data_IF_179809452584
#
_entry.id   IF_179809452584
#
_cell.length_a   1.000
_cell.length_b   1.000
_cell.length_c   1.000
_cell.angle_alpha   90.00
_cell.angle_beta   90.00
_cell.angle_gamma   90.00
#
_symmetry.space_group_name_H-M   'P 1'
#
loop_
_entity.id
_entity.type
_entity.pdbx_description
1 polymer ?
#
# COMPACT_ATOMS: atom_id res chain seq x y z
N UNK A 1 2.12 22.57 -26.31
CA UNK A 1 2.36 22.36 -24.63
C UNK A 1 2.30 21.12 -24.75
N UNK A 2 3.45 20.18 -24.55
CA UNK A 2 2.98 18.86 -24.56
C UNK A 2 2.48 18.28 -23.22
N UNK A 3 1.13 17.92 -22.99
CA UNK A 3 0.79 17.90 -21.85
C UNK A 3 1.07 16.05 -21.45
N UNK A 4 2.13 15.65 -21.31
CA UNK A 4 3.31 14.64 -21.00
C UNK A 4 1.89 13.52 -20.13
N UNK A 5 1.48 12.70 -20.59
CA UNK A 5 0.36 11.52 -20.76
C UNK A 5 0.82 11.09 -18.70
N UNK A 6 1.58 11.62 -18.10
CA UNK A 6 1.96 11.86 -16.72
C UNK A 6 0.79 11.38 -15.74
N UNK A 7 -0.65 11.62 -15.72
CA UNK A 7 -1.71 11.22 -15.18
C UNK A 7 -1.83 10.27 -15.43
N UNK A 8 -2.14 9.44 -16.75
CA UNK A 8 -2.94 8.18 -16.22
C UNK A 8 -2.04 6.85 -16.03
N UNK A 9 -0.35 6.90 -16.67
CA UNK A 9 0.71 6.00 -16.27
C UNK A 9 0.99 6.81 -15.16
N UNK A 10 1.02 7.62 -14.25
CA UNK A 10 1.68 7.51 -12.90
C UNK A 10 0.17 6.86 -11.95
N UNK A 11 -0.68 7.35 -12.02
CA UNK A 11 -1.80 7.06 -11.86
C UNK A 11 -2.18 5.40 -11.33
N UNK A 12 -1.99 4.96 -12.96
CA UNK A 12 -1.74 3.15 -12.69
C UNK A 12 -0.83 2.62 -11.74
N UNK A 13 0.44 3.45 -11.64
CA UNK A 13 1.93 2.57 -11.26
C UNK A 13 1.61 3.32 -9.43
N UNK A 14 0.61 4.25 -9.15
CA UNK A 14 0.47 4.34 -7.91
C UNK A 14 -1.17 3.02 -7.49
N UNK A 15 -1.92 3.21 -8.72
CA UNK A 15 -2.77 1.78 -8.01
C UNK A 15 -2.01 0.48 -7.99
N UNK A 16 -1.03 0.03 -8.38
CA UNK A 16 -0.09 -0.93 -8.40
C UNK A 16 0.44 -0.89 -7.11
N UNK A 17 1.05 0.01 -7.00
CA UNK A 17 1.53 0.23 -5.59
C UNK A 17 0.72 0.35 -4.14
N UNK A 18 -0.40 0.99 -4.46
CA UNK A 18 -1.57 0.63 -3.39
C UNK A 18 -1.79 -1.25 -3.49
N UNK A 19 -2.33 -1.50 -4.28
CA UNK A 19 -3.22 -2.59 -4.37
C UNK A 19 -2.11 -3.74 -3.54
N UNK A 20 -0.52 -3.38 -3.75
CA UNK A 20 0.65 -4.23 -3.00
C UNK A 20 1.06 -4.10 -1.97
N UNK A 21 0.54 -2.57 -1.47
CA UNK A 21 0.62 -2.64 0.23
C UNK A 21 -0.63 -3.22 0.87
N UNK A 22 -1.75 -3.06 0.01
CA UNK A 22 -2.75 -3.39 0.99
C UNK A 22 -2.79 -4.92 1.24
N UNK A 23 -2.31 -5.94 0.46
CA UNK A 23 -1.89 -7.34 0.26
C UNK A 23 -1.11 -7.82 1.42
N UNK A 24 -0.13 -6.81 1.49
CA UNK A 24 0.93 -7.74 2.28
C UNK A 24 0.34 -6.50 3.84
N UNK A 25 -0.21 -5.61 4.05
CA UNK A 25 -1.15 -5.28 5.42
C UNK A 25 -1.83 -6.91 5.49
N UNK A 26 -2.80 -7.27 4.71
CA UNK A 26 -3.83 -8.59 4.81
C UNK A 26 -2.91 -9.49 5.23
N UNK A 27 -2.09 -10.04 4.99
CA UNK A 27 -0.97 -10.98 4.74
C UNK A 27 -0.47 -11.01 6.43
N UNK A 28 0.36 -9.41 7.04
CA UNK A 28 0.71 -9.18 8.47
C UNK A 28 -0.10 -10.10 9.42
N UNK A 29 0.93 -10.09 10.02
CA UNK A 29 0.37 -10.67 11.61
C UNK A 29 -0.29 -9.86 12.58
N UNK A 30 -0.62 -8.19 12.26
CA UNK A 30 -1.46 -7.60 13.04
C UNK A 30 -2.66 -7.57 13.08
N UNK A 31 -3.18 -7.84 14.34
CA UNK A 31 -4.93 -7.63 14.66
C UNK A 31 -5.68 -7.16 13.28
N UNK A 32 -6.60 -7.37 13.39
CA UNK A 32 -8.12 -6.66 12.06
C UNK A 32 -8.58 -5.56 12.25
N UNK A 33 -8.46 -5.25 13.36
CA UNK A 33 -8.59 -3.21 13.83
C UNK A 33 -6.97 -2.35 13.03
N UNK A 34 -5.86 -2.93 13.26
CA UNK A 34 -5.13 -2.42 12.81
C UNK A 34 -4.90 -2.58 11.44
N UNK A 35 -5.35 -3.59 10.82
CA UNK A 35 -5.21 -3.74 9.07
C UNK A 35 -6.16 -3.19 8.46
N UNK A 36 -7.56 -2.69 9.01
CA UNK A 36 -8.67 -1.82 8.63
C UNK A 36 -7.77 -0.30 8.31
N UNK A 37 -7.28 0.09 9.33
CA UNK A 37 -7.31 1.75 10.00
C UNK A 37 -5.61 1.49 8.56
N UNK A 38 -4.95 0.85 8.40
CA UNK A 38 -3.77 0.52 7.22
C UNK A 38 -4.18 0.76 6.25
N UNK A 39 -5.35 -0.13 5.88
CA UNK A 39 -5.83 0.00 4.65
C UNK A 39 -6.85 1.10 4.06
N UNK A 40 -7.25 1.68 5.23
CA UNK A 40 -8.47 3.04 4.83
C UNK A 40 -6.91 4.15 4.98
N UNK A 41 -6.42 4.19 5.63
CA UNK A 41 -5.09 4.76 5.32
C UNK A 41 -4.65 5.05 4.33
N UNK A 42 -4.36 4.10 3.57
CA UNK A 42 -3.84 3.79 2.21
C UNK A 42 -4.53 4.34 0.80
N UNK A 43 -6.24 3.82 1.08
CA UNK A 43 -7.06 4.38 0.36
C UNK A 43 -7.07 6.16 0.39
N UNK A 44 -7.10 6.62 1.46
CA UNK A 44 -7.76 7.69 1.49
C UNK A 44 -6.66 9.17 1.39
N UNK A 45 -5.75 8.88 1.21
CA UNK A 45 -4.18 9.20 0.93
C UNK A 45 -3.43 8.32 0.11
N UNK A 46 -3.89 7.95 -1.31
CA UNK A 46 -2.80 7.32 -1.94
C UNK A 46 -1.50 7.28 -1.94
N UNK A 47 -0.83 8.35 -2.28
CA UNK A 47 0.63 8.73 -2.69
C UNK A 47 1.16 8.93 -0.92
N UNK A 48 0.61 9.41 -0.41
CA UNK A 48 1.33 9.79 1.23
C UNK A 48 1.05 8.17 2.01
N UNK A 49 -0.08 7.86 1.75
CA UNK A 49 -0.38 6.29 2.55
C UNK A 49 0.52 5.46 1.89
N UNK A 50 0.93 4.98 0.40
CA UNK A 50 2.10 4.11 0.00
C UNK A 50 3.33 4.35 0.46
N UNK A 51 4.06 5.72 0.66
CA UNK A 51 4.82 6.08 1.16
C UNK A 51 5.08 6.00 2.50
N UNK A 52 4.24 6.30 3.47
CA UNK A 52 4.38 5.96 4.78
C UNK A 52 4.37 4.57 5.01
N UNK A 53 3.35 3.54 4.65
CA UNK A 53 3.77 2.25 4.66
C UNK A 53 4.38 1.80 3.78
N UNK A 54 5.61 2.30 2.93
CA UNK A 54 6.69 1.59 2.60
C UNK A 54 7.97 1.63 3.63
N UNK A 55 7.79 2.83 3.98
CA UNK A 55 8.60 2.62 5.78
C UNK A 55 8.31 2.35 6.77
N UNK A 56 6.58 2.24 7.31
CA UNK A 56 6.20 1.44 8.31
C UNK A 56 5.54 1.19 8.19
N UNK A 57 5.16 0.45 7.27
CA UNK A 57 3.43 -0.27 7.18
C UNK A 57 4.13 -2.17 7.73
N UNK A 58 3.10 -3.02 7.91
CA UNK A 58 2.99 -4.04 8.66
C UNK A 58 3.40 -4.88 7.43
N UNK A 59 4.86 -5.65 7.51
CA UNK A 59 5.05 -6.92 6.65
C UNK A 59 4.87 -7.93 6.61
N UNK A 60 4.60 -8.42 5.92
CA UNK A 60 4.17 -10.28 5.74
C UNK A 60 4.85 -11.09 6.60
N UNK A 61 4.41 -11.82 7.62
CA UNK A 61 5.52 -12.94 8.27
C UNK A 61 5.23 -14.12 7.63
N UNK A 62 6.87 -14.39 6.70
CA UNK A 62 7.63 -15.27 6.66
C UNK A 62 7.57 -15.98 7.32
N UNK A 63 6.30 -17.33 7.71
CA UNK A 63 6.85 -18.12 8.95
C UNK A 63 7.87 -19.54 8.61
N UNK A 64 9.04 -19.05 9.39
CA UNK A 64 10.53 -20.22 9.29
C UNK A 64 10.23 -21.40 9.01
N UNK A 65 9.11 -22.09 8.41
CA UNK A 65 8.90 -23.19 8.62
C UNK A 65 10.26 -24.30 9.04
N UNK A 66 10.14 -25.13 10.31
CA UNK A 66 11.34 -25.63 10.43
C UNK A 66 11.29 -27.16 10.02
#
# INVERSE_FOLDING_TARGET
MEMMEIGGFFGLLLLIADIWAIVNVFGSDRGTGAKVLWILFILLFPLLGFLVWLLFGPRTTKSARP
#
